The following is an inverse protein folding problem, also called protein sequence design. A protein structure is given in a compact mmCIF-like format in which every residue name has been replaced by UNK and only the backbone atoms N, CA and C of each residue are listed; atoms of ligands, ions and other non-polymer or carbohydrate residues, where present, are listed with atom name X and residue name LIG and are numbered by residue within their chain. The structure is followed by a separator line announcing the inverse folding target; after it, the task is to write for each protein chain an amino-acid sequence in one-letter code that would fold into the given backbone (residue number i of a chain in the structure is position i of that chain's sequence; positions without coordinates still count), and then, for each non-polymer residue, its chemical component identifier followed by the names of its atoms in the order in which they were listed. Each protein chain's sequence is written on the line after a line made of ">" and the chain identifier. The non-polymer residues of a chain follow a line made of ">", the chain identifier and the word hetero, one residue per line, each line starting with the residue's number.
data_IF_752557860213
#
_entry.id   IF_752557860213
#
_cell.length_a   1.000
_cell.length_b   1.000
_cell.length_c   1.000
_cell.angle_alpha   90.00
_cell.angle_beta   90.00
_cell.angle_gamma   90.00
#
_symmetry.space_group_name_H-M   'P 1'
#
loop_
_entity.id
_entity.type
_entity.pdbx_description
1 polymer ?
#
# COMPACT_ATOMS: atom_id res chain seq x y z
N UNK A 1 33.22 16.90 -12.95
CA UNK A 1 32.84 15.36 -12.65
C UNK A 1 33.24 14.76 -13.44
N UNK A 2 33.45 13.49 -13.00
CA UNK A 2 34.03 12.63 -14.36
C UNK A 2 32.54 11.77 -14.96
N UNK A 3 32.37 11.89 -16.45
CA UNK A 3 30.96 11.89 -16.65
C UNK A 3 31.30 10.10 -16.41
N UNK A 4 30.59 9.40 -15.77
CA UNK A 4 30.85 7.87 -15.99
C UNK A 4 30.00 7.38 -16.63
N UNK A 5 30.44 6.43 -17.31
CA UNK A 5 29.49 6.04 -18.29
C UNK A 5 28.58 4.78 -17.93
N UNK A 6 27.52 5.13 -17.50
CA UNK A 6 26.65 4.04 -17.06
C UNK A 6 26.38 2.68 -17.98
N UNK A 7 26.81 1.71 -17.58
CA UNK A 7 26.07 0.47 -18.29
C UNK A 7 24.58 0.86 -18.69
N UNK A 8 23.57 0.01 -19.56
CA UNK A 8 22.65 0.61 -20.04
C UNK A 8 21.79 -1.04 -20.56
N UNK A 9 20.78 -1.17 -19.42
CA UNK A 9 19.76 -2.63 -19.86
C UNK A 9 18.46 -1.66 -20.64
N UNK A 10 17.67 -2.41 -21.61
CA UNK A 10 16.79 -2.22 -22.59
C UNK A 10 15.63 -3.50 -22.33
N UNK A 11 14.40 -2.80 -22.01
CA UNK A 11 13.46 -3.18 -21.71
C UNK A 11 11.96 -2.95 -22.37
N UNK A 12 11.10 -3.61 -22.59
CA UNK A 12 9.55 -2.70 -22.89
C UNK A 12 9.22 -1.88 -21.87
N UNK A 13 8.63 -2.69 -20.61
CA UNK A 13 8.43 -1.94 -19.36
C UNK A 13 9.12 -2.03 -18.25
N UNK A 14 9.23 -1.10 -17.66
CA UNK A 14 10.38 -1.39 -15.98
C UNK A 14 8.82 -0.90 -14.92
N UNK A 15 9.52 -1.62 -13.97
CA UNK A 15 8.63 -1.69 -12.85
C UNK A 15 9.76 -1.29 -11.33
N UNK A 16 9.14 0.03 -10.75
CA UNK A 16 10.01 0.17 -9.59
C UNK A 16 8.90 -0.15 -8.13
N UNK A 17 9.39 -1.02 -7.66
CA UNK A 17 9.00 -1.76 -6.54
C UNK A 17 8.09 -2.92 -6.57
N UNK A 18 9.03 -3.94 -6.32
CA UNK A 18 8.54 -5.16 -5.99
C UNK A 18 7.26 -5.50 -4.91
N UNK A 19 6.52 -4.74 -4.66
CA UNK A 19 5.33 -4.49 -3.84
C UNK A 19 4.15 -5.01 -4.21
N UNK A 20 2.51 -5.43 -3.69
CA UNK A 20 1.79 -5.89 -4.31
C UNK A 20 1.27 -5.09 -5.87
N UNK A 21 1.26 -4.23 -6.05
CA UNK A 21 1.11 -3.09 -6.81
C UNK A 21 1.78 -3.84 -8.39
N UNK A 22 3.43 -3.23 -7.82
CA UNK A 22 3.79 -3.76 -9.18
C UNK A 22 4.38 -5.00 -9.76
N UNK A 23 4.11 -5.92 -8.87
CA UNK A 23 3.77 -7.97 -8.87
C UNK A 23 2.72 -7.95 -9.71
N UNK A 24 1.87 -7.07 -9.78
CA UNK A 24 0.56 -7.56 -10.12
C UNK A 24 0.40 -6.63 -11.44
N UNK A 25 0.98 -5.83 -11.85
CA UNK A 25 1.25 -4.70 -13.19
C UNK A 25 2.39 -6.05 -13.76
N UNK A 26 3.12 -6.42 -13.50
CA UNK A 26 4.22 -7.59 -14.40
C UNK A 26 3.67 -8.82 -14.49
N UNK A 27 3.10 -8.79 -13.58
CA UNK A 27 2.49 -10.64 -13.78
C UNK A 27 1.05 -10.55 -14.79
N UNK A 28 0.26 -9.60 -14.57
CA UNK A 28 -0.82 -9.13 -15.41
C UNK A 28 -0.48 -8.93 -16.90
N UNK A 29 0.70 -8.07 -17.15
CA UNK A 29 0.97 -7.84 -18.41
C UNK A 29 1.60 -8.52 -19.27
N UNK A 30 2.74 -9.70 -18.59
CA UNK A 30 2.93 -11.34 -19.04
C UNK A 30 1.60 -12.06 -19.25
N UNK A 31 0.76 -11.94 -18.33
CA UNK A 31 -0.25 -13.05 -18.68
C UNK A 31 -0.71 -12.52 -20.47
N UNK A 32 -1.15 -11.51 -20.06
CA UNK A 32 -1.65 -10.91 -21.31
C UNK A 32 -0.97 -11.34 -22.66
N UNK A 33 0.35 -10.39 -22.74
CA UNK A 33 1.28 -11.26 -23.50
C UNK A 33 1.45 -12.24 -24.16
N UNK A 34 1.28 -13.57 -22.89
CA UNK A 34 1.28 -14.69 -23.62
C UNK A 34 0.04 -15.44 -24.30
N UNK A 35 -1.15 -14.69 -23.35
CA UNK A 35 -2.31 -14.52 -24.55
C UNK A 35 -2.53 -14.56 -25.35
N UNK A 36 -1.96 -13.48 -25.66
CA UNK A 36 -1.86 -12.99 -27.32
C UNK A 36 -0.83 -13.17 -27.68
N UNK A 37 0.13 -14.41 -27.57
CA UNK A 37 1.06 -14.95 -28.44
C UNK A 37 2.22 -13.98 -29.11
N UNK A 38 2.55 -12.69 -27.45
CA UNK A 38 3.56 -11.59 -27.98
C UNK A 38 4.16 -11.68 -26.67
N UNK A 39 5.60 -11.13 -27.61
CA UNK A 39 6.60 -11.08 -26.36
C UNK A 39 6.84 -9.73 -25.87
N UNK A 40 7.02 -9.66 -24.43
CA UNK A 40 7.05 -8.73 -24.03
C UNK A 40 8.19 -8.80 -22.58
N UNK A 41 9.53 -7.77 -22.83
CA UNK A 41 10.56 -7.89 -22.18
C UNK A 41 10.19 -7.17 -20.53
N UNK A 42 9.60 -7.39 -19.56
CA UNK A 42 9.45 -6.70 -18.17
C UNK A 42 10.38 -7.17 -17.04
N UNK A 43 11.03 -6.02 -16.41
CA UNK A 43 11.67 -6.03 -15.10
C UNK A 43 11.13 -5.37 -14.10
N UNK A 44 11.39 -5.50 -12.98
CA UNK A 44 11.06 -4.95 -11.55
C UNK A 44 12.21 -4.90 -10.33
N UNK A 45 12.60 -3.82 -10.61
CA UNK A 45 13.36 -3.84 -9.79
C UNK A 45 12.84 -3.22 -7.97
N UNK A 46 13.90 -3.75 -6.78
CA UNK A 46 13.25 -3.61 -5.74
C UNK A 46 14.27 -3.40 -4.93
N UNK A 47 14.47 -2.45 -3.75
CA UNK A 47 15.29 -1.56 -3.14
C UNK A 47 15.83 -2.57 -1.88
N UNK A 48 14.48 -3.40 -1.59
CA UNK A 48 15.14 -4.80 -0.36
C UNK A 48 16.44 -5.47 -1.05
N UNK A 49 17.34 -6.39 -0.52
CA UNK A 49 18.10 -7.03 -0.06
C UNK A 49 17.03 -8.14 -0.93
N UNK A 50 16.17 -8.88 -1.04
CA UNK A 50 15.26 -9.47 -1.14
C UNK A 50 13.76 -9.17 -1.12
N UNK A 51 12.85 -9.71 -2.22
CA UNK A 51 11.39 -9.33 -2.16
C UNK A 51 10.86 -9.26 -1.08
N UNK A 52 10.02 -8.54 -0.33
CA UNK A 52 9.57 -8.55 1.03
C UNK A 52 10.52 -8.37 1.82
N UNK A 53 11.64 -7.59 1.85
CA UNK A 53 12.31 -7.56 3.14
C UNK A 53 11.87 -6.35 3.79
N UNK A 54 11.64 -5.58 2.99
CA UNK A 54 10.98 -4.29 3.91
C UNK A 54 9.46 -4.03 3.97
N UNK A 55 8.89 -5.15 3.82
CA UNK A 55 7.58 -5.50 4.82
C UNK A 55 7.41 -6.21 6.00
N UNK A 56 7.14 -5.24 6.88
CA UNK A 56 6.58 -5.94 8.08
C UNK A 56 5.62 -5.40 8.31
N UNK A 57 4.61 -6.89 7.90
CA UNK A 57 3.19 -6.61 8.11
C UNK A 57 2.32 -7.83 8.23
N UNK A 58 1.88 -8.28 9.81
CA UNK A 58 0.68 -8.61 9.07
C UNK A 58 -0.94 -7.60 8.42
N UNK A 59 -1.82 -8.27 7.63
CA UNK A 59 -2.24 -7.80 6.96
C UNK A 59 -3.49 -8.95 7.30
N UNK A 60 -5.04 -8.40 7.05
CA UNK A 60 -6.02 -8.90 6.59
C UNK A 60 -6.52 -8.65 5.33
N UNK A 61 -6.40 -9.24 4.69
CA UNK A 61 -6.33 -9.23 3.16
C UNK A 61 -7.71 -9.77 2.36
N UNK A 62 -8.11 -8.98 1.45
CA UNK A 62 -9.42 -9.55 0.73
C UNK A 62 -9.02 -9.46 -0.16
N UNK A 63 -9.11 -10.91 -0.95
CA UNK A 63 -8.42 -11.39 -1.56
C UNK A 63 -9.66 -11.89 -3.40
N UNK A 64 -10.37 -10.48 -2.90
CA UNK A 64 -11.21 -10.20 -4.59
C UNK A 64 -9.86 -9.43 -6.04
N UNK A 65 -9.03 -9.43 -5.54
CA UNK A 65 -7.90 -8.66 -6.50
C UNK A 65 -7.17 -10.04 -7.19
N UNK A 66 -6.40 -10.75 -6.11
CA UNK A 66 -5.99 -11.53 -6.52
C UNK A 66 -7.08 -12.78 -6.98
N UNK A 67 -8.27 -13.02 -6.87
CA UNK A 67 -9.01 -14.18 -7.27
C UNK A 67 -9.44 -13.65 -8.92
N UNK A 68 -8.93 -12.25 -9.43
CA UNK A 68 -9.27 -11.75 -10.06
C UNK A 68 -7.78 -11.83 -11.11
N UNK A 69 -6.58 -12.06 -10.64
CA UNK A 69 -5.34 -12.11 -10.86
C UNK A 69 -5.07 -13.68 -11.52
N UNK A 70 -4.93 -14.14 -10.30
CA UNK A 70 -4.61 -15.87 -10.44
C UNK A 70 -5.34 -16.25 -9.42
N UNK A 71 -6.63 -16.40 -10.16
CA UNK A 71 -7.84 -17.34 -9.87
C UNK A 71 -7.65 -19.14 -8.74
N UNK A 72 -6.31 -19.51 -9.41
CA UNK A 72 -6.10 -20.86 -9.16
C UNK A 72 -4.83 -20.55 -8.00
N UNK A 73 -4.70 -19.26 -7.42
CA UNK A 73 -3.58 -19.13 -6.06
C UNK A 73 -3.58 -20.33 -5.10
N UNK A 74 -5.02 -20.98 -4.47
CA UNK A 74 -4.94 -21.90 -3.69
C UNK A 74 -3.98 -23.34 -4.40
N UNK A 75 -4.45 -23.29 -5.17
CA UNK A 75 -3.59 -24.65 -6.16
C UNK A 75 -2.29 -24.43 -5.95
N UNK A 76 -2.11 -22.82 -6.32
CA UNK A 76 -0.50 -22.72 -6.39
C UNK A 76 0.19 -22.02 -5.24
N UNK A 77 -0.54 -22.43 -3.60
CA UNK A 77 0.38 -22.71 -2.54
C UNK A 77 0.57 -20.95 -2.02
N UNK A 78 -0.60 -19.86 -2.69
CA UNK A 78 -0.74 -18.94 -2.02
C UNK A 78 -0.52 -18.99 -0.36
N UNK A 79 0.15 -17.99 0.21
CA UNK A 79 0.83 -17.69 1.50
C UNK A 79 -0.87 -17.26 2.36
N UNK A 80 -1.97 -17.62 1.98
CA UNK A 80 -3.42 -17.52 2.77
C UNK A 80 -4.05 -18.71 3.14
N UNK A 81 -3.48 -18.78 4.75
CA UNK A 81 -3.85 -20.26 5.12
C UNK A 81 -4.46 -19.40 6.14
N UNK A 82 -4.50 -18.46 6.97
CA UNK A 82 -5.79 -17.96 8.36
C UNK A 82 -6.62 -17.35 7.85
N UNK A 83 -8.04 -18.14 7.42
CA UNK A 83 -9.24 -17.54 7.20
C UNK A 83 -9.30 -16.20 8.44
N UNK A 84 -10.29 -15.03 8.25
CA UNK A 84 -10.75 -14.67 9.41
C UNK A 84 -12.01 -15.60 9.87
N UNK A 85 -11.76 -15.94 11.06
CA UNK A 85 -13.09 -16.50 11.53
C UNK A 85 -14.05 -15.53 12.73
N UNK A 86 -12.92 -14.59 13.42
CA UNK A 86 -14.01 -14.02 14.08
C UNK A 86 -13.68 -12.10 14.24
N UNK A 87 -14.24 -11.03 14.01
CA UNK A 87 -14.20 -9.62 14.26
C UNK A 87 -14.44 -9.33 15.27
N UNK A 88 -13.46 -8.29 16.37
CA UNK A 88 -13.87 -7.58 17.57
C UNK A 88 -13.46 -6.41 17.54
N UNK A 89 -14.20 -5.47 17.89
CA UNK A 89 -14.21 -4.18 17.03
C UNK A 89 -14.42 -3.04 18.69
N UNK A 90 -13.65 -2.22 19.20
CA UNK A 90 -13.63 -1.84 20.48
C UNK A 90 -13.50 -0.65 20.59
N UNK A 91 -13.90 0.02 21.53
CA UNK A 91 -13.52 1.57 21.89
C UNK A 91 -12.71 1.72 23.37
N UNK A 92 -11.88 1.76 23.20
CA UNK A 92 -10.79 1.82 24.80
C UNK A 92 -10.96 3.20 25.07
N UNK A 93 -11.35 2.80 26.74
CA UNK A 93 -11.75 3.92 27.45
C UNK A 93 -10.60 4.84 27.89
N UNK A 94 -9.81 3.74 28.34
CA UNK A 94 -8.86 4.06 29.25
C UNK A 94 -8.06 2.57 29.87
N UNK A 95 -7.10 2.64 30.00
CA UNK A 95 -5.90 1.16 30.46
C UNK A 95 -6.64 -0.05 30.99
N UNK A 96 -8.00 -0.07 31.03
CA UNK A 96 -8.75 -0.89 32.12
C UNK A 96 -10.28 -1.38 31.36
N UNK A 97 -10.52 -0.06 30.88
CA UNK A 97 -12.07 -0.33 30.78
C UNK A 97 -12.39 0.06 29.16
N UNK A 98 -13.02 -0.79 28.58
CA UNK A 98 -13.18 -0.92 26.76
C UNK A 98 -14.65 -1.17 26.58
N UNK A 99 -15.69 -1.06 25.85
CA UNK A 99 -16.71 -1.57 25.35
C UNK A 99 -16.44 -2.00 23.71
N UNK A 100 -17.30 -3.13 23.72
CA UNK A 100 -17.24 -3.61 22.49
C UNK A 100 -18.07 -2.74 21.41
N UNK A 101 -17.76 -2.76 20.26
CA UNK A 101 -18.67 -1.97 19.35
C UNK A 101 -19.54 -3.02 18.49
N UNK A 102 -20.72 -2.84 18.41
CA UNK A 102 -20.72 -4.47 17.53
C UNK A 102 -20.93 -4.26 16.09
N UNK A 103 -20.65 -5.08 15.42
CA UNK A 103 -19.99 -5.36 14.00
C UNK A 103 -21.23 -4.85 12.91
N UNK A 104 -22.40 -5.12 13.47
CA UNK A 104 -23.51 -4.05 12.70
C UNK A 104 -23.20 -2.52 12.55
N UNK A 105 -23.07 -2.12 13.24
CA UNK A 105 -22.40 -0.50 13.57
C UNK A 105 -21.24 -0.31 12.88
N UNK A 106 -20.34 -1.39 13.08
CA UNK A 106 -18.48 -1.40 12.21
C UNK A 106 -18.85 -2.21 11.09
N UNK A 107 -19.39 -1.58 9.54
CA UNK A 107 -19.13 -2.41 8.70
C UNK A 107 -18.36 -2.06 7.53
N UNK A 108 -17.66 -1.43 7.45
CA UNK A 108 -16.15 -1.28 7.59
C UNK A 108 -15.07 -2.42 8.22
N UNK A 109 -15.32 -2.70 9.13
CA UNK A 109 -14.47 -4.01 10.40
C UNK A 109 -15.35 -4.99 9.85
N UNK A 110 -16.13 -5.81 8.99
CA UNK A 110 -15.92 -6.82 8.70
C UNK A 110 -15.43 -7.13 7.44
N UNK A 111 -15.02 -8.54 8.64
CA UNK A 111 -13.41 -9.43 7.46
C UNK A 111 -13.89 -10.77 7.15
N UNK A 112 -15.21 -11.13 7.05
CA UNK A 112 -15.71 -12.11 6.53
C UNK A 112 -15.26 -12.57 5.22
N UNK A 113 -14.50 -13.90 5.00
CA UNK A 113 -14.19 -13.93 3.44
C UNK A 113 -12.93 -13.23 3.81
N UNK A 114 -11.99 -12.94 4.56
CA UNK A 114 -10.99 -12.48 4.15
C UNK A 114 -9.74 -13.49 4.99
N UNK A 115 -8.56 -13.07 4.41
CA UNK A 115 -6.93 -13.83 5.07
C UNK A 115 -6.56 -12.77 6.22
N UNK A 116 -6.10 -13.38 6.99
CA UNK A 116 -4.84 -13.19 8.05
C UNK A 116 -3.51 -13.15 7.42
N UNK A 117 -2.65 -12.87 7.04
CA UNK A 117 -1.13 -13.30 6.24
C UNK A 117 0.33 -12.68 6.47
N UNK A 118 1.00 -12.94 6.24
CA UNK A 118 2.07 -11.84 6.17
C UNK A 118 2.34 -11.31 4.80
N UNK A 119 2.07 -10.11 4.72
CA UNK A 119 2.41 -9.38 3.35
C UNK A 119 3.86 -9.78 2.69
N UNK A 120 4.77 -9.56 3.60
CA UNK A 120 5.95 -10.06 3.20
C UNK A 120 6.38 -11.34 2.25
N UNK A 121 5.65 -12.41 2.77
CA UNK A 121 5.62 -13.62 2.08
C UNK A 121 4.81 -13.72 0.71
N UNK A 122 3.46 -13.31 0.98
CA UNK A 122 2.74 -13.19 -0.30
C UNK A 122 3.31 -12.35 -1.34
N UNK A 123 4.56 -11.34 -1.07
CA UNK A 123 4.92 -10.77 -1.78
C UNK A 123 5.92 -11.37 -2.47
N UNK A 124 7.11 -12.22 -1.66
CA UNK A 124 7.67 -13.78 -2.43
C UNK A 124 6.80 -14.66 -3.35
N UNK A 125 6.27 -15.01 -2.46
CA UNK A 125 5.07 -15.88 -3.42
C UNK A 125 4.81 -15.16 -4.66
N UNK A 126 4.12 -13.71 -5.04
CA UNK A 126 4.07 -13.43 -5.78
C UNK A 126 5.46 -13.37 -6.89
N UNK A 127 6.29 -12.64 -6.49
CA UNK A 127 7.63 -12.57 -7.39
C UNK A 127 8.25 -14.48 -7.82
N UNK A 128 7.88 -15.10 -7.05
CA UNK A 128 8.59 -16.83 -7.32
C UNK A 128 7.49 -16.83 -8.69
N UNK A 129 6.16 -16.16 -8.50
CA UNK A 129 5.00 -16.97 -9.76
C UNK A 129 5.96 -15.96 -10.31
N UNK A 130 5.90 -14.58 -10.74
CA UNK A 130 6.14 -13.82 -11.72
C UNK A 130 7.49 -14.35 -12.53
N UNK A 131 8.85 -14.22 -11.86
CA UNK A 131 9.58 -15.21 -12.31
C UNK A 131 9.55 -16.33 -13.04
N UNK A 132 8.12 -17.12 -12.65
CA UNK A 132 8.11 -18.25 -13.31
C UNK A 132 7.32 -18.58 -14.86
N UNK A 133 6.97 -16.75 -14.54
CA UNK A 133 6.79 -16.20 -16.04
C UNK A 133 7.69 -15.70 -16.83
N UNK A 134 8.61 -15.80 -16.27
CA UNK A 134 9.96 -14.90 -17.22
C UNK A 134 9.75 -13.59 -17.09
N UNK A 135 9.30 -13.51 -15.91
CA UNK A 135 10.06 -11.76 -15.81
C UNK A 135 10.90 -11.17 -14.76
N UNK A 136 11.88 -10.79 -15.24
CA UNK A 136 12.99 -10.44 -14.31
C UNK A 136 13.50 -9.51 -12.93
N UNK A 137 13.19 -9.70 -12.07
CA UNK A 137 13.18 -9.29 -10.97
C UNK A 137 14.46 -8.82 -10.22
N UNK A 138 14.98 -8.03 -9.89
CA UNK A 138 16.27 -7.03 -9.49
C UNK A 138 16.13 -6.94 -8.23
N UNK A 139 16.26 -7.49 -7.01
CA UNK A 139 16.71 -7.36 -5.58
C UNK A 139 17.77 -6.35 -5.42
N UNK A 140 17.96 -5.57 -4.40
CA UNK A 140 18.90 -4.29 -3.87
C UNK A 140 19.45 -3.50 -5.13
N UNK A 141 18.51 -3.33 -6.28
CA UNK A 141 18.62 -2.31 -6.89
C UNK A 141 17.74 -1.06 -6.76
N UNK A 142 18.26 0.11 -6.10
CA UNK A 142 17.54 1.54 -5.38
C UNK A 142 17.57 2.04 -7.01
N UNK A 143 16.06 2.65 -7.16
CA UNK A 143 15.94 3.42 -8.35
C UNK A 143 16.07 4.81 -7.97
N UNK A 144 16.98 6.14 -8.60
CA UNK A 144 17.50 7.02 -7.83
C UNK A 144 17.26 7.94 -8.77
N UNK A 145 16.77 8.10 -9.70
CA UNK A 145 16.58 8.95 -11.09
C UNK A 145 15.23 8.54 -11.95
N UNK A 146 14.69 9.38 -12.89
CA UNK A 146 14.16 9.43 -13.84
C UNK A 146 14.87 9.82 -14.84
N UNK A 147 14.85 9.08 -16.05
CA UNK A 147 15.38 9.11 -17.46
C UNK A 147 14.86 10.14 -18.16
N UNK A 148 14.55 11.15 -18.45
CA UNK A 148 13.89 12.15 -19.38
C UNK A 148 14.12 12.30 -20.54
N UNK A 149 13.54 12.34 -21.62
CA UNK A 149 14.22 12.59 -22.95
C UNK A 149 12.95 13.04 -23.31
N UNK A 150 13.20 14.66 -23.84
CA UNK A 150 12.07 15.49 -25.10
C UNK A 150 10.48 15.57 -23.73
N UNK A 151 10.86 15.28 -22.64
CA UNK A 151 9.97 15.66 -21.60
C UNK A 151 8.52 14.22 -21.25
N UNK A 152 9.36 13.18 -21.71
CA UNK A 152 8.78 11.79 -21.74
C UNK A 152 9.88 10.98 -21.08
N UNK A 153 9.04 10.02 -20.45
CA UNK A 153 10.12 9.26 -18.89
C UNK A 153 10.37 8.30 -19.76
N UNK A 154 11.80 7.61 -20.27
CA UNK A 154 12.22 6.50 -20.84
C UNK A 154 13.12 5.71 -20.39
N UNK A 155 12.93 5.14 -18.93
CA UNK A 155 13.51 4.67 -18.34
C UNK A 155 13.67 5.88 -16.81
N UNK A 156 15.06 4.32 -15.69
CA UNK A 156 15.38 4.99 -14.94
C UNK A 156 16.80 4.78 -14.50
N UNK A 157 17.50 5.56 -13.90
CA UNK A 157 18.76 4.97 -13.45
C UNK A 157 18.99 4.58 -11.83
N UNK A 158 19.69 3.44 -11.69
CA UNK A 158 19.75 3.25 -10.27
C UNK A 158 20.68 4.07 -9.45
N UNK A 159 20.64 3.66 -7.93
CA UNK A 159 21.89 4.04 -7.37
C UNK A 159 22.92 3.46 -7.57
N UNK A 160 24.02 4.20 -7.38
CA UNK A 160 25.24 3.55 -7.06
C UNK A 160 25.96 3.11 -5.73
N UNK A 161 26.26 1.79 -6.21
CA UNK A 161 26.59 1.56 -4.66
C UNK A 161 28.47 1.66 -4.15
N UNK A 162 28.29 0.96 -2.71
CA UNK A 162 29.69 1.65 -2.34
C UNK A 162 30.09 2.80 -1.99
N UNK A 163 29.20 3.41 -1.80
CA UNK A 163 29.24 5.06 -1.12
C UNK A 163 28.71 4.72 0.54
N UNK A 164 30.36 5.73 0.58
CA UNK A 164 30.05 5.97 2.43
C UNK A 164 28.94 6.97 2.73
N UNK A 165 29.25 7.50 4.06
CA UNK A 165 28.15 8.26 5.14
C UNK A 165 28.54 9.82 4.36
N UNK A 166 29.39 9.74 3.91
CA UNK A 166 30.60 11.41 3.34
C UNK A 166 30.16 11.33 2.28
N UNK A 167 29.71 10.45 1.33
CA UNK A 167 29.48 10.66 -0.29
C UNK A 167 30.77 9.96 -1.17
N UNK A 168 31.97 9.79 -0.19
CA UNK A 168 32.88 9.33 -0.79
C UNK A 168 32.89 7.24 -1.57
N UNK A 169 33.98 7.80 -2.22
CA UNK A 169 33.66 6.23 -3.06
C UNK A 169 34.26 5.24 -2.59
N UNK A 170 34.14 4.31 -1.77
CA UNK A 170 34.96 3.27 -1.41
C UNK A 170 35.56 1.92 -2.62
N UNK A 171 36.54 1.27 -1.74
CA UNK A 171 36.63 0.22 -2.76
C UNK A 171 35.93 -0.86 -2.93
N UNK A 172 34.61 -0.67 -3.13
CA UNK A 172 33.50 -1.54 -3.44
C UNK A 172 32.33 -0.97 -3.88
N UNK A 173 33.08 0.34 -4.59
CA UNK A 173 32.02 1.04 -5.61
C UNK A 173 31.93 0.61 -6.98
N UNK A 174 30.79 0.56 -7.17
CA UNK A 174 29.97 0.05 -8.26
C UNK A 174 28.92 1.49 -9.10
N UNK A 175 28.94 1.79 -10.68
CA UNK A 175 28.61 2.96 -10.56
C UNK A 175 26.91 2.40 -10.84
N UNK A 176 25.50 2.80 -10.98
CA UNK A 176 24.03 2.54 -10.80
C UNK A 176 24.53 2.52 -12.53
N UNK A 177 23.38 1.76 -13.34
CA UNK A 177 23.04 1.48 -14.10
C UNK A 177 21.89 2.23 -14.58
N UNK A 178 21.71 2.29 -16.19
CA UNK A 178 20.37 2.62 -17.08
C UNK A 178 19.50 1.38 -17.19
N UNK A 179 18.23 1.50 -16.98
CA UNK A 179 17.44 0.55 -17.25
C UNK A 179 16.36 1.61 -18.33
N UNK A 180 16.41 1.39 -19.18
CA UNK A 180 15.65 2.04 -20.57
C UNK A 180 14.44 1.05 -20.64
N UNK A 181 13.56 2.30 -21.26
CA UNK A 181 12.26 1.40 -21.28
C UNK A 181 11.01 2.28 -21.70
N UNK A 182 10.22 1.77 -22.43
CA UNK A 182 9.09 2.30 -23.67
C UNK A 182 8.18 2.87 -22.63
N UNK A 183 7.81 2.03 -21.47
CA UNK A 183 6.91 2.48 -20.29
C UNK A 183 7.69 2.05 -18.75
N UNK A 184 7.62 3.25 -18.00
CA UNK A 184 7.86 3.17 -16.39
C UNK A 184 6.70 3.07 -16.05
N UNK A 185 6.50 2.04 -14.44
CA UNK A 185 5.89 1.95 -13.90
C UNK A 185 6.00 2.34 -12.38
N UNK A 186 5.69 3.54 -11.33
CA UNK A 186 6.75 3.91 -10.24
C UNK A 186 5.45 2.78 -9.39
N UNK A 187 5.78 2.18 -8.37
CA UNK A 187 5.12 1.14 -7.46
C UNK A 187 5.64 1.52 -6.26
N UNK A 188 6.67 2.43 -5.93
CA UNK A 188 7.06 2.51 -4.79
C UNK A 188 6.35 2.78 -3.11
N UNK A 189 5.27 2.70 -2.95
CA UNK A 189 4.49 2.74 -2.03
C UNK A 189 4.21 4.10 -1.74
N UNK A 190 3.64 4.68 -0.23
CA UNK A 190 3.22 5.74 0.12
C UNK A 190 5.08 6.52 0.11
N UNK A 191 4.84 7.81 -0.31
CA UNK A 191 5.58 8.28 -1.12
C UNK A 191 6.73 8.18 -1.48
N UNK A 192 6.68 7.77 -2.70
CA UNK A 192 7.67 6.94 -3.43
C UNK A 192 8.70 8.00 -3.58
N UNK A 193 9.99 8.04 -4.17
CA UNK A 193 11.05 9.00 -4.42
C UNK A 193 10.81 9.31 -5.81
N UNK A 194 10.84 8.27 -6.77
CA UNK A 194 10.36 8.58 -7.99
C UNK A 194 9.04 9.08 -8.57
N UNK A 195 7.82 8.70 -7.28
CA UNK A 195 6.53 9.25 -7.81
C UNK A 195 6.42 10.07 -7.01
N UNK A 196 7.67 11.22 -6.56
CA UNK A 196 7.27 12.54 -6.09
C UNK A 196 7.73 13.46 -7.59
N UNK A 197 9.25 12.65 -7.84
CA UNK A 197 9.50 13.45 -9.12
C UNK A 197 8.49 13.67 -9.65
N UNK A 198 7.94 12.42 -10.32
CA UNK A 198 7.32 12.54 -11.63
C UNK A 198 5.63 13.75 -11.20
N UNK A 199 5.08 13.12 -10.05
CA UNK A 199 3.77 14.12 -9.55
C UNK A 199 4.16 15.82 -10.01
N UNK A 200 5.60 15.99 -9.20
CA UNK A 200 6.43 17.57 -9.18
C UNK A 200 6.45 17.69 -11.03
N UNK A 201 7.21 16.72 -11.46
CA UNK A 201 7.87 17.28 -12.87
C UNK A 201 6.30 17.13 -14.17
N UNK A 202 5.62 16.48 -13.74
CA UNK A 202 4.26 16.72 -14.79
C UNK A 202 2.84 17.22 -13.68
N UNK A 203 3.21 18.16 -12.81
CA UNK A 203 1.91 18.77 -12.28
C UNK A 203 1.08 17.92 -12.09
N UNK A 204 0.58 16.52 -11.90
CA UNK A 204 -0.14 15.16 -11.49
C UNK A 204 -0.85 15.85 -10.37
N UNK A 205 -1.19 16.27 -9.61
CA UNK A 205 -1.66 16.69 -8.61
C UNK A 205 -2.35 18.48 -8.59
N UNK A 206 -2.50 19.28 -9.71
CA UNK A 206 -3.58 19.94 -9.50
C UNK A 206 -4.71 19.99 -9.63
N UNK A 207 -5.19 18.94 -10.07
CA UNK A 207 -6.84 18.68 -10.05
C UNK A 207 -7.10 17.83 -8.84
N UNK A 208 -6.47 17.35 -7.77
CA UNK A 208 -6.46 16.91 -6.82
C UNK A 208 -6.55 17.45 -5.26
N UNK A 209 -7.04 17.05 -4.30
CA UNK A 209 -7.15 17.18 -3.02
C UNK A 209 -5.86 17.28 -2.93
N UNK A 210 -5.24 17.84 -1.16
CA UNK A 210 -4.17 17.51 -0.95
C UNK A 210 -4.01 16.21 -0.31
N UNK A 211 -2.97 15.47 -0.49
CA UNK A 211 -2.82 13.90 0.19
C UNK A 211 -2.72 13.90 1.80
N UNK A 212 -3.21 12.90 2.50
CA UNK A 212 -2.99 13.17 4.20
C UNK A 212 -2.22 11.73 4.21
N UNK A 213 -1.86 11.80 5.50
CA UNK A 213 -0.43 10.42 5.88
C UNK A 213 -0.89 10.47 7.22
N UNK A 214 -0.53 8.96 7.38
CA UNK A 214 -0.31 8.52 8.99
C UNK A 214 1.07 7.67 8.87
N UNK A 215 1.35 7.33 10.36
CA UNK A 215 2.62 6.77 10.87
C UNK A 215 1.96 5.48 11.70
N UNK A 216 2.21 4.20 10.91
CA UNK A 216 1.77 3.03 11.55
C UNK A 216 3.17 2.54 11.97
N UNK A 217 3.30 2.23 13.87
CA UNK A 217 3.35 1.05 14.17
C UNK A 217 3.19 -0.23 14.26
N UNK A 218 4.38 -1.35 14.49
CA UNK A 218 4.16 -2.57 13.86
C UNK A 218 4.84 -3.41 14.78
N UNK A 219 4.28 -4.59 15.47
CA UNK A 219 5.10 -6.01 15.89
C UNK A 219 4.50 -6.93 15.50
N UNK A 220 5.35 -8.01 15.21
CA UNK A 220 4.98 -9.29 15.33
C UNK A 220 5.09 -10.03 16.64
N UNK A 221 4.35 -10.93 16.69
CA UNK A 221 4.54 -11.48 18.45
C UNK A 221 4.35 -13.09 18.18
N UNK A 222 5.34 -13.95 18.60
CA UNK A 222 5.04 -15.42 19.00
C UNK A 222 4.08 -15.56 20.35
N UNK A 223 3.02 -15.69 20.22
CA UNK A 223 2.06 -16.00 21.71
C UNK A 223 2.22 -17.32 22.55
N UNK A 224 1.97 -16.92 23.54
CA UNK A 224 1.62 -18.47 23.89
C UNK A 224 0.24 -19.34 23.58
N UNK A 225 0.35 -20.37 22.94
CA UNK A 225 -0.55 -21.26 22.43
C UNK A 225 -2.13 -21.06 22.73
N UNK A 226 -1.72 -20.80 24.84
CA UNK A 226 -3.62 -20.87 25.68
C UNK A 226 -3.89 -19.68 25.75
N UNK A 227 -3.39 -18.22 25.01
CA UNK A 227 -3.96 -17.14 24.73
C UNK A 227 -4.23 -17.01 22.87
N UNK A 228 -3.44 -18.22 22.23
CA UNK A 228 -3.67 -17.99 20.93
C UNK A 228 -5.12 -18.41 19.84
N UNK A 229 -5.69 -17.34 19.55
CA UNK A 229 -6.81 -17.70 18.90
C UNK A 229 -6.76 -16.97 17.27
N UNK A 230 -6.79 -18.35 16.74
CA UNK A 230 -6.22 -17.96 15.07
C UNK A 230 -7.25 -17.86 14.00
N UNK A 231 -7.52 -16.54 13.54
CA UNK A 231 -8.60 -15.78 12.77
C UNK A 231 -9.14 -15.38 13.46
N UNK A 232 -8.75 -14.93 14.52
CA UNK A 232 -9.53 -13.99 15.34
C UNK A 232 -8.75 -12.32 15.32
N UNK A 233 -9.72 -11.58 14.89
CA UNK A 233 -8.99 -9.67 14.05
C UNK A 233 -10.12 -9.10 15.31
N UNK A 234 -9.08 -8.25 16.01
CA UNK A 234 -9.05 -6.98 16.90
C UNK A 234 -9.00 -5.91 16.61
N UNK A 235 -10.15 -5.14 16.13
CA UNK A 235 -9.60 -3.63 15.61
C UNK A 235 -9.71 -2.63 17.43
N UNK A 236 -9.36 -1.82 17.78
CA UNK A 236 -9.82 -0.59 18.63
C UNK A 236 -9.27 0.90 18.20
N UNK A 237 -10.39 1.71 19.06
CA UNK A 237 -9.91 3.16 18.31
C UNK A 237 -9.70 3.40 20.07
N UNK A 238 -9.85 4.92 20.27
CA UNK A 238 -10.03 5.77 21.28
C UNK A 238 -8.30 5.65 22.65
N UNK A 239 -8.55 5.36 23.71
CA UNK A 239 -7.24 5.52 25.03
C UNK A 239 -6.21 4.36 24.09
N UNK A 240 -4.79 5.23 23.77
CA UNK A 240 -4.41 6.00 24.57
C UNK A 240 -4.03 7.50 23.76
N UNK A 241 -4.98 7.40 22.91
CA UNK A 241 -4.80 8.40 21.85
C UNK A 241 -5.47 9.61 22.36
N UNK A 242 -4.50 10.98 21.83
CA UNK A 242 -4.72 12.62 22.45
C UNK A 242 -6.21 12.51 22.68
N UNK A 243 -6.90 13.83 22.94
CA UNK A 243 -8.34 13.84 22.43
C UNK A 243 -8.29 14.71 21.33
N UNK A 244 -9.02 14.73 20.14
CA UNK A 244 -8.73 14.96 19.06
C UNK A 244 -7.88 14.09 18.13
N UNK A 245 -7.35 13.01 18.28
CA UNK A 245 -6.43 12.19 17.02
C UNK A 245 -7.19 11.63 16.96
N UNK A 246 -7.27 11.30 16.12
CA UNK A 246 -7.99 9.84 15.11
C UNK A 246 -6.69 8.74 15.19
N UNK A 247 -6.50 8.27 16.14
CA UNK A 247 -5.53 6.92 16.16
C UNK A 247 -6.59 5.69 16.16
N UNK A 248 -6.05 4.41 15.42
CA UNK A 248 -7.07 3.16 15.00
C UNK A 248 -5.82 2.11 15.46
N UNK A 249 -5.82 1.06 16.29
CA UNK A 249 -5.17 -0.27 16.41
C UNK A 249 -5.40 -1.55 15.94
N UNK A 250 -4.55 -2.44 15.69
CA UNK A 250 -5.53 -3.84 15.47
C UNK A 250 -4.05 -5.17 16.16
N UNK A 251 -5.24 -5.65 16.64
CA UNK A 251 -4.28 -7.33 16.55
C UNK A 251 -4.88 -8.50 15.80
N UNK A 252 -4.10 -8.76 15.43
CA UNK A 252 -4.47 -10.06 14.09
C UNK A 252 -3.64 -11.29 14.55
N UNK A 253 -4.73 -12.66 14.70
CA UNK A 253 -3.79 -13.69 15.38
C UNK A 253 -4.00 -14.17 14.07
N UNK A 254 -2.72 -14.72 13.52
CA UNK A 254 -2.72 -15.20 11.80
C UNK A 254 -1.88 -16.97 12.39
N UNK A 255 -1.28 -17.77 11.62
CA UNK A 255 -0.79 -18.74 11.59
C UNK A 255 0.35 -19.17 12.55
N UNK A 256 0.52 -20.47 12.96
CA UNK A 256 1.74 -20.21 13.92
C UNK A 256 2.25 -19.76 15.27
N UNK A 257 0.95 -19.37 15.47
CA UNK A 257 1.09 -18.56 16.94
C UNK A 257 1.20 -17.74 16.96
N UNK A 258 1.56 -16.73 15.84
CA UNK A 258 1.85 -15.70 15.58
C UNK A 258 0.42 -14.83 15.65
N UNK A 259 1.22 -13.39 16.15
CA UNK A 259 0.08 -12.28 16.14
C UNK A 259 1.05 -10.85 15.34
N UNK A 260 0.36 -10.20 15.13
CA UNK A 260 0.29 -9.23 14.35
C UNK A 260 -0.12 -7.93 14.66
N UNK A 261 0.55 -7.11 15.62
CA UNK A 261 0.23 -5.35 16.22
C UNK A 261 0.38 -4.46 15.03
N UNK A 262 -0.54 -3.49 15.42
CA UNK A 262 -0.60 -2.33 14.38
C UNK A 262 -1.02 -0.98 15.90
N UNK A 263 -0.31 0.18 15.34
CA UNK A 263 -0.72 1.50 15.70
C UNK A 263 -0.88 2.51 15.08
N UNK A 264 -1.99 3.25 14.56
CA UNK A 264 -1.33 4.64 13.40
C UNK A 264 -1.80 5.56 14.08
N UNK A 265 -1.11 6.46 13.31
CA UNK A 265 -1.61 7.60 14.37
C UNK A 265 -1.17 8.83 12.63
N UNK A 266 -2.55 9.82 12.99
CA UNK A 266 -2.37 10.31 11.47
C UNK A 266 -1.01 11.09 12.03
N UNK A 267 -0.42 12.23 11.05
CA UNK A 267 0.17 12.96 11.01
C UNK A 267 -0.35 14.53 10.77
N UNK A 268 -1.55 14.52 10.70
CA UNK A 268 -2.03 16.28 10.89
C UNK A 268 -2.33 16.22 12.61
N UNK A 269 -1.66 15.47 13.46
CA UNK A 269 -1.96 16.26 15.14
C UNK A 269 -1.35 17.30 15.57
N UNK A 270 -1.84 18.18 16.59
CA UNK A 270 -1.41 19.82 17.04
C UNK A 270 -0.51 19.58 18.21
N UNK A 271 -0.74 18.39 18.11
CA UNK A 271 0.41 18.38 19.98
C UNK A 271 1.83 17.71 19.70
N UNK A 272 2.85 18.62 19.68
CA UNK A 272 4.07 18.17 19.37
C UNK A 272 4.82 17.43 20.46
N UNK A 273 4.09 17.37 21.75
CA UNK A 273 4.23 16.78 22.61
C UNK A 273 4.11 14.87 22.54
N UNK A 274 3.69 14.92 21.60
CA UNK A 274 2.43 13.20 21.25
C UNK A 274 3.89 12.47 20.85
N UNK A 275 4.08 11.13 21.62
CA UNK A 275 4.56 10.28 21.27
C UNK A 275 4.11 8.96 20.31
N UNK A 276 4.28 8.75 19.34
CA UNK A 276 3.17 7.69 18.71
C UNK A 276 3.82 6.51 18.50
N UNK A 277 5.16 6.07 19.23
CA UNK A 277 5.72 5.30 19.70
C UNK A 277 5.34 4.62 20.89
N UNK A 278 5.57 5.80 21.72
CA UNK A 278 5.00 6.12 23.42
C UNK A 278 3.30 5.39 23.94
N UNK A 279 2.43 5.68 22.53
CA UNK A 279 1.26 5.63 22.79
C UNK A 279 1.26 4.00 22.31
N UNK A 280 1.81 3.77 21.37
CA UNK A 280 1.55 2.11 21.09
C UNK A 280 2.28 0.98 22.24
N UNK A 281 3.22 1.53 22.95
CA UNK A 281 3.56 1.23 24.32
C UNK A 281 2.66 1.15 25.26
N UNK A 282 1.83 2.13 25.96
CA UNK A 282 0.39 2.28 26.25
C UNK A 282 -0.12 1.33 25.98
N UNK A 283 -0.80 1.10 24.65
CA UNK A 283 -1.88 0.65 23.99
C UNK A 283 -1.55 -1.00 24.24
N UNK A 284 -0.74 -1.19 24.20
CA UNK A 284 -0.26 -2.78 25.15
C UNK A 284 -0.72 -2.92 26.06
N UNK A 285 -0.44 -2.54 26.91
CA UNK A 285 -0.85 -2.45 28.86
C UNK A 285 -2.28 -2.32 28.69
N UNK A 286 -3.50 -2.08 27.46
CA UNK A 286 -4.61 -1.86 28.03
C UNK A 286 -5.60 -3.29 27.92
N UNK A 287 -5.95 -3.86 28.93
CA UNK A 287 -6.35 -5.23 30.05
C UNK A 287 -6.63 -5.93 28.95
N UNK A 288 -7.34 -5.36 27.70
CA UNK A 288 -8.36 -6.41 26.85
C UNK A 288 -7.14 -6.40 25.85
N UNK A 289 -6.10 -6.16 25.58
CA UNK A 289 -4.69 -6.33 24.61
C UNK A 289 -3.52 -7.54 25.48
N UNK A 290 -3.02 -6.80 26.65
CA UNK A 290 -2.22 -7.04 27.24
C UNK A 290 -2.27 -8.70 27.40
N UNK A 291 -3.45 -9.23 27.75
CA UNK A 291 -3.99 -11.16 28.32
C UNK A 291 -3.45 -11.53 26.60
N UNK A 292 -3.58 -11.44 25.63
CA UNK A 292 -3.37 -11.70 24.45
C UNK A 292 -1.56 -11.64 24.23
N UNK A 293 -0.87 -11.06 24.94
CA UNK A 293 0.91 -11.01 25.09
C UNK A 293 1.63 -11.15 26.19
N UNK A 294 0.35 -11.78 26.99
CA UNK A 294 1.12 -12.28 28.76
C UNK A 294 1.68 -13.40 27.95
N UNK A 295 3.14 -13.66 28.65
CA UNK A 295 4.01 -14.77 28.02
C UNK A 295 3.95 -14.96 26.48
N UNK A 296 4.51 -13.96 25.63
CA UNK A 296 4.81 -13.75 24.70
C UNK A 296 5.82 -12.95 24.43
N UNK A 297 6.42 -13.34 22.86
CA UNK A 297 7.87 -12.65 22.74
C UNK A 297 7.55 -11.64 21.40
N UNK A 298 8.30 -10.58 21.54
CA UNK A 298 8.08 -9.39 20.32
C UNK A 298 9.20 -10.30 19.37
N UNK A 299 9.04 -10.76 18.08
CA UNK A 299 9.94 -11.11 17.12
C UNK A 299 10.52 -10.14 16.06
N UNK A 300 9.43 -9.45 15.53
CA UNK A 300 10.01 -8.09 14.83
C UNK A 300 9.34 -6.98 15.26
N UNK A 301 10.03 -6.18 14.91
CA UNK A 301 9.19 -4.82 14.62
C UNK A 301 9.36 -3.22 13.50
N UNK A 302 8.62 -2.37 13.64
CA UNK A 302 9.04 -1.44 12.25
C UNK A 302 7.79 -0.23 12.97
N UNK A 303 7.94 0.66 11.75
CA UNK A 303 6.98 1.63 11.48
C UNK A 303 7.32 2.07 10.01
N UNK A 304 6.25 3.03 9.49
CA UNK A 304 6.24 2.91 8.11
C UNK A 304 4.86 4.07 7.50
N UNK A 305 5.03 4.58 7.01
CA UNK A 305 3.78 5.58 6.47
C UNK A 305 3.28 4.92 5.82
N UNK A 306 2.06 5.47 5.42
CA UNK A 306 0.70 5.34 4.99
C UNK A 306 0.15 6.21 4.02
N UNK A 307 -0.70 6.31 3.23
CA UNK A 307 -1.76 7.06 2.73
C UNK A 307 -3.01 7.34 3.47
N UNK A 308 -3.78 8.23 3.91
CA UNK A 308 -5.23 8.27 4.05
C UNK A 308 -6.07 8.97 3.18
N UNK A 309 -5.38 9.50 2.03
CA UNK A 309 -6.23 11.09 1.43
C UNK A 309 -7.49 10.72 1.07
N UNK A 310 -7.52 9.39 0.40
CA UNK A 310 -9.00 8.76 -0.40
C UNK A 310 -8.89 8.98 -1.65
N UNK A 311 -9.78 8.69 -2.27
CA UNK A 311 -10.31 9.18 -3.63
C UNK A 311 -10.07 10.58 -4.40
N UNK A 312 -10.51 12.19 -3.48
CA UNK A 312 -10.32 12.60 -3.79
C UNK A 312 -8.84 13.16 -4.06
N UNK A 313 -7.99 12.32 -3.49
CA UNK A 313 -6.36 13.02 -3.15
C UNK A 313 -5.64 11.93 -4.45
N UNK A 314 -6.06 11.04 -4.99
CA UNK A 314 -5.71 10.14 -6.47
C UNK A 314 -5.13 11.33 -7.86
N UNK A 315 -3.89 11.10 -7.79
CA UNK A 315 -3.33 11.97 -8.63
C UNK A 315 -3.76 11.76 -9.78
N UNK A 316 -3.27 12.57 -11.16
CA UNK A 316 -3.48 11.80 -12.88
C UNK A 316 -2.37 10.94 -12.44
N UNK A 317 -3.15 9.72 -12.90
CA UNK A 317 -2.28 8.17 -12.28
C UNK A 317 -0.99 7.76 -13.38
N UNK A 318 -1.37 8.87 -14.77
CA UNK A 318 -0.26 8.83 -15.78
C UNK A 318 0.26 9.85 -16.23
N UNK A 319 1.62 10.05 -16.88
CA UNK A 319 2.32 11.27 -17.23
C UNK A 319 2.88 10.29 -18.79
N UNK A 320 3.40 11.44 -19.35
CA UNK A 320 4.03 11.01 -20.88
C UNK A 320 5.61 9.45 -20.00
N UNK A 321 5.61 8.73 -20.55
CA UNK A 321 6.49 7.95 -20.55
C UNK A 321 6.40 6.63 -19.41
N UNK A 322 5.01 6.90 -18.67
CA UNK A 322 4.82 5.82 -17.24
C UNK A 322 3.59 6.40 -16.27
N UNK A 323 3.22 5.16 -14.91
CA UNK A 323 2.08 5.27 -14.39
C UNK A 323 2.73 5.53 -13.05
N UNK A 324 1.81 6.25 -12.12
CA UNK A 324 1.74 5.70 -10.62
C UNK A 324 0.57 4.74 -10.64
N UNK A 325 1.17 3.69 -9.83
CA UNK A 325 -0.11 2.27 -8.60
C UNK A 325 0.04 2.28 -7.83
N UNK A 326 -0.66 1.77 -6.92
CA UNK A 326 -0.75 1.84 -5.53
C UNK A 326 -0.71 2.51 -4.78
N UNK A 327 0.06 2.71 -3.58
CA UNK A 327 0.11 3.83 -2.19
C UNK A 327 1.07 4.89 -2.82
N UNK A 328 1.44 5.11 -3.87
CA UNK A 328 1.86 5.97 -5.04
C UNK A 328 1.10 6.45 -5.72
N UNK A 329 0.32 5.89 -6.21
CA UNK A 329 -1.12 6.70 -7.05
C UNK A 329 -2.14 7.11 -5.73
N UNK A 330 -2.23 6.53 -4.35
CA UNK A 330 -2.92 6.92 -3.59
C UNK A 330 -4.43 6.07 -3.19
N UNK A 331 -3.93 4.90 -3.91
CA UNK A 331 -5.48 3.91 -3.91
C UNK A 331 -5.56 3.28 -2.68
N UNK A 332 -5.39 3.56 -1.52
CA UNK A 332 -5.29 2.84 -0.23
C UNK A 332 -6.70 2.98 0.45
N UNK A 333 -7.73 2.23 0.54
CA UNK A 333 -8.72 2.28 1.66
C UNK A 333 -9.08 2.32 2.64
N UNK A 334 -8.78 3.59 2.84
CA UNK A 334 -8.59 4.36 4.52
C UNK A 334 -9.40 3.23 5.52
N UNK A 335 -10.90 3.73 5.47
CA UNK A 335 -11.82 3.55 6.17
C UNK A 335 -12.08 1.57 6.98
N UNK A 336 -11.37 0.91 5.70
CA UNK A 336 -11.42 -0.35 5.95
C UNK A 336 -10.17 -1.04 6.10
N UNK A 337 -9.14 0.29 6.45
CA UNK A 337 -8.12 -0.54 6.88
C UNK A 337 -7.11 -1.52 5.83
N UNK A 338 -7.71 -1.11 4.65
CA UNK A 338 -7.54 -2.14 3.36
C UNK A 338 -6.49 -1.57 2.22
N UNK A 339 -5.39 -1.89 1.79
CA UNK A 339 -4.82 -1.39 1.01
C UNK A 339 -4.06 -2.11 -0.28
N UNK A 340 -4.23 -3.31 0.19
CA UNK A 340 -3.25 -4.49 -0.72
C UNK A 340 -4.09 -4.61 -1.94
N UNK A 341 -5.78 -4.97 -1.55
CA UNK A 341 -6.13 -5.57 -3.23
C UNK A 341 -7.03 -4.51 -3.85
N UNK A 342 -6.72 -2.93 -3.39
CA UNK A 342 -6.81 -1.75 -3.83
C UNK A 342 -5.78 -0.99 -4.91
N UNK A 343 -3.93 -1.54 -4.48
CA UNK A 343 -2.93 -1.52 -5.29
C UNK A 343 -2.95 -2.95 -6.07
N UNK A 344 -3.23 -4.01 -6.19
CA UNK A 344 -2.95 -4.88 -6.89
C UNK A 344 -3.80 -4.07 -8.11
N UNK A 345 -5.56 -4.13 -7.62
CA UNK A 345 -6.28 -3.40 -8.95
C UNK A 345 -5.59 -2.35 -9.64
N UNK A 346 -5.17 -1.52 -9.06
CA UNK A 346 -4.68 -0.44 -9.61
C UNK A 346 -3.53 -0.65 -10.83
N UNK A 347 -2.66 -2.08 -10.17
CA UNK A 347 -1.57 -2.49 -10.98
C UNK A 347 -2.16 -3.02 -12.48
N UNK A 348 -3.12 -3.58 -12.17
CA UNK A 348 -3.97 -4.44 -12.96
C UNK A 348 -4.03 -3.31 -13.90
N UNK A 349 -5.33 -2.42 -13.58
CA UNK A 349 -5.89 -1.48 -14.86
C UNK A 349 -4.19 -1.19 -15.30
N UNK A 350 -3.04 -0.44 -14.57
CA UNK A 350 -2.14 -0.08 -15.51
C UNK A 350 -1.92 -0.83 -16.40
N UNK A 351 -1.56 -2.45 -16.19
CA UNK A 351 -1.25 -3.60 -17.47
C UNK A 351 -2.22 -3.42 -18.41
N UNK A 352 -3.77 -3.59 -18.24
CA UNK A 352 -4.84 -3.47 -19.45
C UNK A 352 -4.76 -2.50 -19.90
N UNK A 353 -4.57 -1.43 -19.33
CA UNK A 353 -4.32 -0.14 -20.67
C UNK A 353 -3.33 0.31 -21.18
N UNK A 354 -1.92 -0.11 -21.12
CA UNK A 354 -0.65 -0.29 -21.47
C UNK A 354 -0.68 -1.05 -22.48
N UNK A 355 -1.20 -2.51 -21.93
CA UNK A 355 -1.24 -3.73 -23.30
C UNK A 355 -1.61 -3.35 -24.75
N UNK A 356 -3.35 -2.31 -24.12
CA UNK A 356 -4.28 -2.10 -25.33
C UNK A 356 -3.24 -0.97 -26.26
N UNK A 357 -2.42 -0.38 -25.79
CA UNK A 357 -1.75 1.01 -26.65
C UNK A 357 -0.37 0.19 -26.96
N UNK A 358 0.26 -0.71 -26.30
CA UNK A 358 1.93 -0.94 -26.75
C UNK A 358 2.21 -1.77 -27.73
N UNK A 359 1.04 -2.41 -28.46
CA UNK A 359 0.76 -2.82 -29.49
C UNK A 359 0.75 -2.11 -31.02
N UNK A 360 -0.12 -0.74 -30.76
CA UNK A 360 -0.47 -0.08 -31.73
C UNK A 360 0.47 0.62 -32.53
N UNK A 361 0.44 0.89 -33.78
CA UNK A 361 1.44 0.82 -34.97
C UNK A 361 1.98 2.84 -34.27
N UNK A 362 1.55 3.14 -33.77
CA UNK A 362 1.71 4.86 -33.33
C UNK A 362 1.00 4.66 -31.45
N UNK A 363 2.00 4.03 -30.85
CA UNK A 363 1.66 4.08 -29.63
C UNK A 363 1.94 5.62 -28.84
N UNK A 364 0.82 5.90 -27.89
CA UNK A 364 0.82 6.44 -27.29
C UNK A 364 1.65 6.64 -26.18
N UNK A 365 2.41 7.89 -26.01
CA UNK A 365 3.51 7.97 -24.47
C UNK A 365 2.56 8.37 -23.33
N UNK A 366 1.65 9.05 -23.55
CA UNK A 366 0.87 9.37 -22.10
C UNK A 366 -0.54 8.62 -22.12
N UNK A 367 -0.51 7.56 -21.28
CA UNK A 367 -1.57 6.72 -21.53
C UNK A 367 -2.79 7.06 -20.80
N UNK A 368 -3.81 7.75 -21.46
CA UNK A 368 -5.16 8.21 -20.38
C UNK A 368 -5.93 7.10 -20.73
N UNK A 369 -6.08 6.02 -21.38
CA UNK A 369 -7.19 5.24 -21.22
C UNK A 369 -7.31 4.79 -19.75
N UNK A 370 -5.96 4.81 -18.79
CA UNK A 370 -5.93 4.29 -17.08
C UNK A 370 -6.50 5.06 -16.51
N UNK A 371 -7.23 6.21 -16.95
CA UNK A 371 -8.55 7.19 -16.68
C UNK A 371 -9.78 6.71 -16.23
N UNK A 372 -9.85 6.44 -17.84
CA UNK A 372 -11.53 5.37 -18.05
C UNK A 372 -11.58 3.92 -17.50
N UNK A 373 -10.41 3.28 -18.00
CA UNK A 373 -10.02 2.18 -17.26
C UNK A 373 -10.72 1.92 -15.37
N UNK A 374 -9.82 3.39 -15.08
CA UNK A 374 -9.90 3.04 -13.25
C UNK A 374 -11.90 3.67 -13.27
N UNK A 375 -12.12 4.46 -13.72
CA UNK A 375 -13.45 5.39 -13.51
C UNK A 375 -14.39 3.95 -13.50
N UNK A 376 -13.82 2.96 -14.59
CA UNK A 376 -15.15 1.91 -14.73
C UNK A 376 -14.99 0.51 -13.92
N UNK A 377 -13.69 0.60 -13.35
CA UNK A 377 -13.66 -0.52 -12.19
C UNK A 377 -14.19 -0.52 -11.12
N UNK A 378 -14.13 -1.66 -10.11
CA UNK A 378 -14.70 -1.94 -8.96
C UNK A 378 -14.00 -1.11 -7.79
N UNK A 379 -12.51 -0.48 -8.34
CA UNK A 379 -11.72 0.34 -7.18
C UNK A 379 -11.78 1.21 -6.98
N UNK A 380 -12.35 2.06 -8.43
CA UNK A 380 -13.01 3.49 -8.11
C UNK A 380 -14.16 3.32 -7.16
N UNK A 381 -15.28 2.54 -7.86
CA UNK A 381 -16.63 2.19 -6.78
C UNK A 381 -16.16 2.18 -5.41
N UNK A 382 -15.22 1.34 -5.24
CA UNK A 382 -15.11 1.66 -3.79
C UNK A 382 -14.16 2.80 -3.09
N UNK A 383 -13.35 3.07 -3.20
CA UNK A 383 -12.88 4.31 -3.44
C UNK A 383 -13.81 5.65 -2.73
N UNK A 384 -14.96 5.70 -4.26
CA UNK A 384 -16.18 6.48 -4.23
C UNK A 384 -16.58 6.71 -3.13
N UNK A 385 -16.93 5.29 -2.72
CA UNK A 385 -17.86 5.27 -1.37
C UNK A 385 -17.17 5.45 -0.35
N UNK A 386 -15.96 5.57 0.17
CA UNK A 386 -15.26 6.19 1.13
C UNK A 386 -14.84 7.55 1.26
N UNK A 387 -15.25 8.16 0.22
CA UNK A 387 -14.58 9.18 -0.19
C UNK A 387 -14.89 10.33 0.80
N UNK A 388 -15.72 10.23 1.16
CA UNK A 388 -16.32 11.46 2.72
C UNK A 388 -16.24 11.47 3.80
N UNK A 389 -15.38 9.61 4.23
CA UNK A 389 -14.91 9.72 5.54
C UNK A 389 -14.16 10.45 6.14
N UNK A 390 -12.67 10.46 5.62
CA UNK A 390 -12.19 11.52 6.48
C UNK A 390 -12.50 13.33 6.48
N UNK A 391 -13.15 13.58 5.85
CA UNK A 391 -13.35 14.73 5.49
C UNK A 391 -14.46 15.31 6.31
N UNK A 392 -15.13 14.29 6.80
CA UNK A 392 -16.22 14.57 7.70
C UNK A 392 -15.43 14.70 8.65
N UNK A 393 -14.31 14.00 9.45
CA UNK A 393 -13.93 13.83 11.02
C UNK A 393 -12.68 15.41 10.67
N UNK A 394 -12.44 15.28 9.49
CA UNK A 394 -11.64 16.62 9.76
C UNK A 394 -12.39 17.90 9.80
N UNK A 395 -13.39 18.17 9.40
CA UNK A 395 -13.96 19.51 8.98
C UNK A 395 -14.85 19.31 10.20
N UNK A 396 -15.57 18.22 10.97
CA UNK A 396 -16.47 18.30 12.04
C UNK A 396 -15.68 17.63 13.18
N UNK A 397 -14.65 17.52 13.43
CA UNK A 397 -13.57 16.57 14.37
C UNK A 397 -13.78 15.08 14.90
N UNK A 398 -13.63 14.52 15.94
CA UNK A 398 -13.18 13.16 15.85
C UNK A 398 -14.67 12.65 16.05
N UNK A 399 -15.48 13.84 17.09
CA UNK A 399 -16.54 12.73 17.60
C UNK A 399 -17.94 12.68 16.44
N UNK A 400 -17.69 14.06 16.38
CA UNK A 400 -19.57 14.31 15.30
C UNK A 400 -19.07 13.83 13.96
N UNK A 401 -17.85 14.11 13.64
CA UNK A 401 -17.19 13.43 12.12
C UNK A 401 -17.26 12.22 11.96
N UNK A 402 -16.77 11.30 13.06
CA UNK A 402 -16.90 9.77 12.95
C UNK A 402 -18.63 9.40 12.99
N UNK A 403 -19.38 9.86 13.88
CA UNK A 403 -20.83 9.75 13.75
C UNK A 403 -21.44 10.02 12.69
N UNK A 404 -21.03 11.19 11.97
CA UNK A 404 -21.71 11.33 10.17
C UNK A 404 -21.01 10.48 9.18
N UNK A 405 -19.83 10.50 9.02
CA UNK A 405 -19.23 9.35 8.53
C UNK A 405 -19.50 7.76 8.30
N UNK A 406 -20.06 7.15 9.74
CA UNK A 406 -20.95 6.43 10.02
C UNK A 406 -22.69 6.35 9.76
N UNK A 407 -23.23 7.37 9.52
CA UNK A 407 -24.35 7.73 8.98
C UNK A 407 -24.39 7.24 7.09
N UNK A 408 -23.16 8.07 7.04
CA UNK A 408 -23.00 7.74 5.55
C UNK A 408 -22.60 6.54 4.96
N UNK A 409 -21.63 5.58 5.84
CA UNK A 409 -21.47 4.54 5.34
C UNK A 409 -22.65 3.10 5.95
N UNK A 410 -23.68 3.61 6.99
CA UNK A 410 -24.65 2.58 7.23
C UNK A 410 -25.77 2.61 6.26
N UNK A 411 -26.49 3.82 6.29
CA UNK A 411 -27.35 4.82 6.05
C UNK A 411 -27.60 4.54 4.46
N UNK A 412 -26.41 5.67 4.16
CA UNK A 412 -26.04 6.25 2.55
C UNK A 412 -25.83 5.23 1.89
N UNK A 413 -24.52 4.26 2.34
CA UNK A 413 -23.99 3.39 1.76
C UNK A 413 -22.74 3.88 0.82
N UNK A 414 -22.55 5.27 1.28
CA UNK A 414 -20.99 6.13 0.89
C UNK A 414 -22.01 6.63 -0.02
N UNK A 415 -23.00 6.52 -0.39
CA UNK A 415 -23.87 7.35 -1.51
C UNK A 415 -24.41 8.61 -1.63
N UNK A 416 -24.00 9.60 -0.77
CA UNK A 416 -23.74 10.86 -0.15
C UNK A 416 -24.01 11.77 -1.99
N UNK A 417 -25.09 12.51 -2.30
CA UNK A 417 -24.78 13.05 -3.62
C UNK A 417 -24.05 14.63 -3.53
N UNK A 418 -23.46 14.50 -2.62
CA UNK A 418 -21.72 15.21 -2.52
C UNK A 418 -21.03 14.75 -2.18
N UNK A 419 -20.05 15.67 -2.41
CA UNK A 419 -18.02 14.88 -2.03
C UNK A 419 -17.94 16.19 -1.21
N UNK A 420 -17.32 16.04 0.15
CA UNK A 420 -16.68 16.66 0.49
C UNK A 420 -14.98 16.79 0.31
N UNK A 421 -14.44 18.06 0.35
CA UNK A 421 -12.75 18.29 -0.07
C UNK A 421 -11.85 18.28 1.27
N UNK A 422 -10.82 18.04 1.25
CA UNK A 422 -9.62 18.67 1.86
C UNK A 422 -9.11 19.57 1.42
N UNK A 423 -9.40 20.42 2.81
CA UNK A 423 -9.09 21.77 2.52
C UNK A 423 -7.55 22.28 2.58
N UNK A 424 -6.83 21.58 3.47
CA UNK A 424 -5.76 21.58 3.72
C UNK A 424 -4.84 20.29 4.02
N UNK A 425 -3.50 20.47 3.55
CA UNK A 425 -2.54 19.32 3.38
C UNK A 425 -2.05 19.03 5.15
N UNK A 426 -1.55 17.76 5.64
CA UNK A 426 -0.91 17.77 6.64
C UNK A 426 0.36 18.33 7.37
N UNK A 427 0.30 19.37 7.20
CA UNK A 427 1.77 20.56 7.76
C UNK A 427 1.50 21.94 7.19
#
# INVERSE_FOLDING_TARGET
>A
MENIERESMEYDVVIVGAGPAGLSTAIKLKQQAIEASREMSICVVEKGSEVGAHILSGNVFDPKALDELIPDWKDLGAPLNTPVKKDSVRYLLNEKSNFSIPTLFATTFKNHGNYIMSLGNFCRWMAEYAEGLEIDIFPGFTASELIVNDGVVVGIATGDMGIDSNGEKKPSYEPGINLMAKYTILSEGCRGHLGKQAISLFSLNEDSDPQHYGIGFKEVWDLDPSVHEEGLVVHTMGWPAAKGVLSGSYLYHGENNQAFLGYIVPLDYDNPHISPFDEFQQWKHQASIQKYLEGGTRTAYGARALIKGGHQSIPKMHFPGGMLVGDDAGTMNFPRIKGTHTAMKSGMIAAESLFEEFYKENPMTDLNTVTSNFKSSWLETELHKARNFLPFIHKYGTLLGVALAGIDQLIFRGKLPFTLHHDQPDH
#
